data_IF_508200452395
#
_entry.id   IF_508200452395
#
_cell.length_a   1.000
_cell.length_b   1.000
_cell.length_c   1.000
_cell.angle_alpha   90.00
_cell.angle_beta   90.00
_cell.angle_gamma   90.00
#
_symmetry.space_group_name_H-M   'P 1'
#
loop_
_entity.id
_entity.type
_entity.pdbx_description
1 polymer ?
#
# COMPACT_ATOMS: atom_id res chain seq x y z
N UNK A 1 7.03 -28.73 17.26
CA UNK A 1 6.49 -27.90 18.15
C UNK A 1 5.36 -27.10 18.25
N UNK A 2 4.31 -27.26 19.07
CA UNK A 2 3.10 -27.38 19.04
C UNK A 2 3.17 -25.55 19.51
N UNK A 3 2.14 -25.09 18.30
CA UNK A 3 1.82 -23.49 18.11
C UNK A 3 1.06 -22.96 19.55
N UNK A 4 0.39 -24.10 20.18
CA UNK A 4 0.21 -23.54 21.67
C UNK A 4 0.30 -23.65 22.92
N UNK A 5 2.18 -23.11 22.56
CA UNK A 5 2.71 -23.04 23.98
C UNK A 5 3.07 -21.99 24.72
N UNK A 6 2.69 -21.05 23.07
CA UNK A 6 2.94 -19.40 23.39
C UNK A 6 1.46 -18.49 23.36
N UNK A 7 1.12 -18.24 24.89
CA UNK A 7 -0.02 -18.17 25.27
C UNK A 7 0.25 -16.40 25.88
N UNK A 8 -0.62 -15.48 25.40
CA UNK A 8 -0.33 -13.73 26.13
C UNK A 8 -1.33 -13.56 27.27
N UNK A 9 -0.09 -13.19 28.24
CA UNK A 9 -0.28 -13.12 29.57
C UNK A 9 -0.84 -11.60 29.83
N UNK A 10 -0.13 -10.39 28.88
CA UNK A 10 -0.38 -8.83 29.33
C UNK A 10 0.14 -8.29 27.92
N UNK A 11 -0.23 -6.90 27.97
CA UNK A 11 0.00 -6.10 27.08
C UNK A 11 0.30 -4.88 27.20
N UNK A 12 0.93 -4.53 27.26
CA UNK A 12 1.56 -2.71 26.85
C UNK A 12 1.46 -1.65 26.09
N UNK A 13 1.87 -0.75 26.11
CA UNK A 13 1.79 0.27 25.17
C UNK A 13 2.69 1.70 25.62
N UNK A 14 3.42 2.38 24.70
CA UNK A 14 4.72 3.32 25.29
C UNK A 14 4.43 4.28 24.27
N UNK A 15 4.57 5.50 24.47
CA UNK A 15 4.65 6.38 23.61
C UNK A 15 5.96 6.65 23.05
N UNK A 16 5.90 6.44 22.11
CA UNK A 16 7.68 6.98 21.16
C UNK A 16 7.35 7.92 20.18
N UNK A 17 9.04 7.69 19.36
CA UNK A 17 9.01 9.09 18.42
C UNK A 17 8.92 8.20 16.93
N UNK A 18 8.23 8.58 15.93
CA UNK A 18 9.16 7.76 14.58
C UNK A 18 10.25 8.79 13.86
N UNK A 19 11.28 8.15 12.99
CA UNK A 19 12.10 8.88 12.22
C UNK A 19 12.05 10.56 12.15
N UNK A 20 10.49 10.97 11.54
CA UNK A 20 10.48 12.39 11.55
C UNK A 20 10.25 13.04 12.59
N UNK A 21 9.93 12.35 13.98
CA UNK A 21 9.96 12.58 14.89
C UNK A 21 8.42 12.79 15.44
N UNK A 22 7.25 12.92 14.71
CA UNK A 22 6.23 12.29 14.78
C UNK A 22 5.70 11.38 15.93
N UNK A 23 4.62 11.40 17.15
CA UNK A 23 4.33 10.71 17.75
C UNK A 23 4.01 8.96 17.03
N UNK A 24 4.53 8.05 18.11
CA UNK A 24 4.07 6.85 17.78
C UNK A 24 4.04 5.92 18.77
N UNK A 25 3.78 4.63 18.33
CA UNK A 25 3.44 3.27 19.61
C UNK A 25 4.53 2.58 19.79
N UNK A 26 4.93 1.99 21.06
CA UNK A 26 5.90 0.39 20.71
C UNK A 26 4.87 -0.27 21.83
N UNK A 27 4.81 -1.72 21.45
CA UNK A 27 3.75 -2.29 22.37
C UNK A 27 4.80 -3.50 23.50
N UNK A 28 4.91 -4.14 24.67
CA UNK A 28 5.05 -5.18 25.10
C UNK A 28 4.14 -6.13 25.13
N UNK A 29 4.07 -7.43 25.01
CA UNK A 29 3.93 -8.46 24.49
C UNK A 29 4.10 -9.01 25.59
N UNK A 30 3.46 -9.31 27.30
CA UNK A 30 3.67 -10.22 28.23
C UNK A 30 3.29 -12.06 27.78
N UNK A 31 4.28 -13.05 27.13
CA UNK A 31 3.97 -14.21 26.82
C UNK A 31 4.24 -15.60 28.08
N UNK A 32 3.29 -16.18 28.17
CA UNK A 32 3.52 -17.43 29.03
C UNK A 32 4.26 -18.12 27.71
N UNK A 33 5.40 -18.85 27.56
CA UNK A 33 5.93 -19.70 26.53
C UNK A 33 6.78 -20.40 27.70
N UNK A 34 7.03 -22.10 27.05
CA UNK A 34 7.55 -22.65 27.79
C UNK A 34 7.73 -22.46 29.40
N UNK A 35 6.89 -22.56 29.87
CA UNK A 35 6.80 -22.37 31.65
C UNK A 35 7.46 -21.07 31.74
N UNK A 36 7.93 -19.78 31.12
CA UNK A 36 8.80 -18.65 31.31
C UNK A 36 7.64 -17.75 31.15
N UNK A 37 7.58 -16.67 31.36
CA UNK A 37 6.95 -15.57 31.25
C UNK A 37 7.96 -14.51 30.60
N UNK A 38 7.81 -14.04 29.31
CA UNK A 38 8.67 -13.28 28.52
C UNK A 38 7.81 -11.96 27.99
N UNK A 39 8.65 -10.80 28.33
CA UNK A 39 8.21 -9.61 27.56
C UNK A 39 8.92 -9.60 26.64
N UNK A 40 8.31 -9.23 25.35
CA UNK A 40 8.38 -8.83 23.95
C UNK A 40 7.95 -7.43 23.70
N UNK A 41 9.17 -6.96 23.04
CA UNK A 41 9.17 -4.95 22.64
C UNK A 41 8.62 -5.59 20.92
N UNK A 42 8.08 -5.08 20.28
CA UNK A 42 7.70 -5.02 19.03
C UNK A 42 7.47 -3.19 19.07
N UNK A 43 8.44 -3.15 17.59
CA UNK A 43 8.22 -2.03 16.89
C UNK A 43 6.85 -2.16 15.99
N UNK A 44 6.16 -1.44 15.49
CA UNK A 44 4.93 -1.29 14.75
C UNK A 44 4.70 -0.13 14.41
N UNK A 45 4.92 0.11 12.66
CA UNK A 45 4.28 1.33 12.52
C UNK A 45 2.71 1.69 12.26
N UNK A 46 2.51 2.61 12.56
CA UNK A 46 1.40 2.96 11.95
C UNK A 46 1.66 4.39 11.17
N UNK A 47 0.75 4.94 10.16
CA UNK A 47 0.67 5.87 9.69
C UNK A 47 -0.53 6.84 9.13
N UNK A 48 -1.03 8.06 9.02
CA UNK A 48 -1.87 8.94 8.72
C UNK A 48 -1.21 7.96 7.02
N UNK A 49 -1.84 7.03 6.26
CA UNK A 49 -1.53 6.88 4.62
C UNK A 49 -2.43 7.60 4.20
N UNK A 50 -4.17 7.71 4.22
CA UNK A 50 -4.91 8.65 3.35
C UNK A 50 -5.91 9.04 4.51
N UNK A 51 -7.22 10.28 3.88
CA UNK A 51 -7.62 10.85 4.27
C UNK A 51 -8.73 9.89 5.64
N UNK A 52 -9.14 8.55 5.07
CA UNK A 52 -10.12 8.07 5.40
C UNK A 52 -8.96 7.51 6.87
N UNK A 53 -7.84 7.13 7.04
CA UNK A 53 -7.37 6.61 8.27
C UNK A 53 -7.23 7.10 9.74
N UNK A 54 -8.19 6.73 10.56
CA UNK A 54 -8.07 7.13 11.67
C UNK A 54 -7.32 6.58 12.74
N UNK A 55 -6.79 7.93 12.84
CA UNK A 55 -5.44 7.80 14.52
C UNK A 55 -6.31 8.60 15.47
N UNK A 56 -5.86 7.68 16.96
CA UNK A 56 -6.63 8.44 17.93
C UNK A 56 -5.40 9.24 18.72
N UNK A 57 -6.03 10.25 18.45
CA UNK A 57 -4.55 11.25 19.00
C UNK A 57 -5.67 11.51 20.78
N UNK A 58 -4.85 12.37 21.35
CA UNK A 58 -5.24 13.10 22.90
C UNK A 58 -5.72 14.81 22.49
N UNK A 59 -7.02 15.20 22.83
CA UNK A 59 -7.16 16.65 22.52
C UNK A 59 -6.91 17.67 23.70
N UNK A 60 -6.32 18.36 24.05
CA UNK A 60 -6.60 19.78 24.74
C UNK A 60 -8.16 20.10 25.44
N UNK A 61 -7.93 21.32 26.42
CA UNK A 61 -9.12 21.24 27.23
C UNK A 61 -10.03 22.08 26.03
N UNK A 62 -9.81 22.55 24.72
CA UNK A 62 -10.12 22.82 23.63
C UNK A 62 -10.96 22.67 22.47
N UNK A 63 -10.05 21.13 22.73
CA UNK A 63 -11.20 20.03 21.96
C UNK A 63 -9.98 19.86 20.62
N UNK A 64 -8.84 20.80 20.63
CA UNK A 64 -7.98 21.23 19.60
C UNK A 64 -6.88 19.41 20.03
N UNK A 65 -6.46 18.63 18.28
CA UNK A 65 -5.23 17.49 19.05
C UNK A 65 -4.27 17.63 19.20
N UNK A 66 -3.71 17.60 20.47
CA UNK A 66 -2.42 16.93 20.65
C UNK A 66 -2.18 15.78 20.53
N UNK A 67 -1.05 15.90 19.72
CA UNK A 67 -0.04 15.02 19.34
C UNK A 67 0.30 13.63 20.61
N UNK A 68 -0.45 13.52 21.15
CA UNK A 68 0.32 12.83 22.48
C UNK A 68 -0.81 11.28 22.49
N UNK A 69 0.13 10.20 22.98
CA UNK A 69 -0.75 8.91 22.34
C UNK A 69 -1.55 8.21 23.45
N UNK A 70 -1.84 8.82 24.94
CA UNK A 70 -2.20 8.44 26.11
C UNK A 70 -3.98 7.77 25.91
N UNK A 71 -4.58 8.18 24.84
CA UNK A 71 -6.19 7.56 24.57
C UNK A 71 -5.92 6.32 24.07
N UNK A 72 -5.19 6.33 23.11
CA UNK A 72 -4.77 5.27 22.60
C UNK A 72 -3.75 3.51 23.43
N UNK A 73 -2.73 3.95 24.19
CA UNK A 73 -2.10 3.61 24.87
C UNK A 73 -3.63 3.08 26.08
N UNK A 74 -4.40 4.03 26.59
CA UNK A 74 -5.32 3.20 27.74
C UNK A 74 -6.42 2.20 27.27
N UNK A 75 -6.91 2.84 25.78
CA UNK A 75 -7.40 1.80 24.90
C UNK A 75 -7.04 -0.09 24.78
N UNK A 76 -5.51 0.24 24.13
CA UNK A 76 -4.79 -0.83 24.04
C UNK A 76 -4.39 -1.96 25.58
N UNK A 77 -4.30 -1.26 26.93
CA UNK A 77 -3.84 -1.88 28.27
C UNK A 77 -5.21 -1.88 28.56
N UNK A 78 -6.17 -1.89 28.64
CA UNK A 78 -7.41 -1.44 29.14
C UNK A 78 -8.52 -2.39 28.13
N UNK A 79 -8.40 -2.65 27.16
CA UNK A 79 -9.55 -2.90 26.07
C UNK A 79 -8.96 -4.17 25.17
N UNK A 80 -7.83 -3.98 24.39
CA UNK A 80 -7.40 -4.99 23.54
C UNK A 80 -6.60 -6.38 24.84
N UNK A 81 -6.09 -5.80 25.75
CA UNK A 81 -5.39 -6.74 26.64
C UNK A 81 -6.56 -7.50 27.27
N UNK A 82 -7.49 -7.12 27.40
CA UNK A 82 -8.73 -8.45 27.63
C UNK A 82 -9.09 -9.35 26.76
N UNK A 83 -8.58 -9.02 25.32
CA UNK A 83 -9.34 -9.86 24.23
C UNK A 83 -8.21 -10.58 23.98
N UNK A 84 -6.85 -10.26 24.54
CA UNK A 84 -5.26 -11.03 24.19
C UNK A 84 -5.34 -12.37 25.42
N UNK A 85 -5.90 -11.96 26.59
CA UNK A 85 -5.29 -12.36 27.43
C UNK A 85 -5.69 -14.57 27.49
N UNK A 86 -5.00 -15.22 27.79
CA UNK A 86 -4.88 -16.58 27.41
C UNK A 86 -5.20 -17.07 26.22
N UNK A 87 -4.79 -16.09 24.96
CA UNK A 87 -5.37 -16.91 23.32
C UNK A 87 -3.52 -16.70 23.13
N UNK A 88 -3.53 -18.01 22.09
CA UNK A 88 -2.58 -18.39 21.83
C UNK A 88 -1.85 -17.45 20.86
N UNK A 89 -0.97 -16.94 20.81
CA UNK A 89 -0.18 -15.35 19.48
C UNK A 89 0.00 -15.72 18.18
N UNK A 90 -0.69 -17.17 17.68
CA UNK A 90 -0.74 -17.19 16.87
C UNK A 90 -2.46 -17.27 16.51
N UNK A 91 -3.17 -16.86 17.14
CA UNK A 91 -5.17 -16.79 16.82
C UNK A 91 -5.40 -15.49 16.41
N UNK A 92 -4.30 -15.28 15.20
CA UNK A 92 -4.51 -14.11 14.40
C UNK A 92 -5.58 -13.88 13.88
N UNK A 93 -6.74 -14.18 13.25
CA UNK A 93 -8.32 -14.18 13.01
C UNK A 93 -8.81 -13.62 14.27
N UNK A 94 -8.68 -14.63 15.10
CA UNK A 94 -9.89 -14.04 16.41
C UNK A 94 -9.29 -13.05 17.36
N UNK A 95 -8.23 -12.96 17.53
CA UNK A 95 -7.78 -11.56 17.58
C UNK A 95 -8.28 -10.33 16.91
N UNK A 96 -7.72 -10.18 15.64
CA UNK A 96 -7.96 -9.27 14.65
C UNK A 96 -9.67 -8.90 14.87
N UNK A 97 -10.67 -10.08 14.65
CA UNK A 97 -11.72 -9.68 15.07
C UNK A 97 -12.24 -8.93 16.14
N UNK A 98 -12.10 -9.75 17.33
CA UNK A 98 -11.79 -9.34 18.79
C UNK A 98 -10.92 -7.49 18.62
N UNK A 99 -10.55 -7.23 18.04
CA UNK A 99 -9.67 -5.91 18.18
C UNK A 99 -10.75 -5.04 17.11
N UNK A 100 -10.97 -5.25 16.05
CA UNK A 100 -12.35 -4.43 15.50
C UNK A 100 -13.64 -4.69 16.06
N UNK A 101 -13.77 -5.52 16.95
CA UNK A 101 -14.95 -5.53 17.69
C UNK A 101 -15.23 -4.59 18.44
N UNK A 102 -13.95 -3.66 19.36
CA UNK A 102 -14.16 -2.86 19.93
C UNK A 102 -14.47 -1.27 19.59
N UNK A 103 -13.86 -1.57 18.17
CA UNK A 103 -15.02 -0.21 17.64
C UNK A 103 -16.00 -0.52 17.11
N UNK A 104 -17.20 -1.34 16.51
CA UNK A 104 -18.33 -1.34 16.27
C UNK A 104 -18.25 -2.35 14.77
N UNK A 105 -17.06 -3.03 14.74
CA UNK A 105 -16.99 -3.68 13.26
C UNK A 105 -16.94 -2.96 12.35
N UNK A 106 -16.47 -1.31 12.36
CA UNK A 106 -16.08 -0.02 11.60
C UNK A 106 -14.79 0.07 12.00
N UNK A 107 -14.16 0.55 10.76
CA UNK A 107 -12.74 0.92 10.83
C UNK A 107 -11.99 1.11 12.23
N UNK A 108 -11.14 0.18 12.72
CA UNK A 108 -10.82 0.66 13.54
C UNK A 108 -9.31 1.99 13.65
N UNK A 109 -9.44 2.37 15.11
CA UNK A 109 -8.22 3.24 14.57
C UNK A 109 -6.88 2.52 15.11
N UNK A 110 -6.16 2.78 13.52
CA UNK A 110 -4.94 2.38 13.35
C UNK A 110 -3.53 2.77 14.07
N UNK A 111 -3.65 3.16 14.62
CA UNK A 111 -2.59 3.17 15.94
C UNK A 111 -2.77 2.47 17.30
N UNK A 112 -3.90 2.01 17.25
CA UNK A 112 -4.17 0.87 18.29
C UNK A 112 -4.34 -0.39 17.19
N UNK A 113 -5.09 -0.82 16.55
CA UNK A 113 -5.33 -1.96 15.45
C UNK A 113 -4.21 -2.58 15.40
N UNK A 114 -3.38 -1.62 14.78
CA UNK A 114 -2.05 -2.10 13.89
C UNK A 114 -0.89 -2.79 14.78
N UNK A 115 -0.81 -2.17 15.88
CA UNK A 115 0.43 -2.36 16.40
C UNK A 115 0.32 -3.75 17.71
N UNK A 116 -1.18 -4.36 17.57
CA UNK A 116 -1.54 -5.41 18.06
C UNK A 116 -1.32 -6.41 17.67
N UNK A 117 -2.10 -6.21 16.23
CA UNK A 117 -2.05 -7.02 15.27
C UNK A 117 -0.63 -7.46 14.51
N UNK A 118 -0.01 -6.30 13.89
CA UNK A 118 1.46 -7.08 13.12
C UNK A 118 1.94 -6.96 13.99
N UNK A 119 2.23 -6.76 15.04
CA UNK A 119 2.85 -6.87 16.49
C UNK A 119 3.18 -8.77 16.58
N UNK A 120 2.17 -9.36 16.69
CA UNK A 120 1.75 -10.69 16.55
C UNK A 120 3.15 -11.13 15.57
N UNK A 121 3.44 -10.76 14.25
CA UNK A 121 4.71 -11.09 13.44
C UNK A 121 5.81 -11.44 13.90
N UNK A 122 6.19 -10.17 14.18
CA UNK A 122 7.07 -9.97 15.25
C UNK A 122 7.57 -10.46 16.45
N UNK A 123 6.12 -10.77 17.50
CA UNK A 123 5.82 -11.69 18.69
C UNK A 123 6.81 -12.75 18.57
N UNK A 124 5.60 -13.47 16.83
CA UNK A 124 6.07 -15.02 16.70
C UNK A 124 7.44 -15.69 16.31
N UNK A 125 8.01 -14.64 15.11
CA UNK A 125 9.22 -14.00 14.88
C UNK A 125 10.36 -14.82 15.80
N UNK A 126 10.29 -14.09 17.56
CA UNK A 126 11.09 -13.92 18.05
C UNK A 126 11.24 -14.71 18.76
N UNK A 127 9.76 -15.50 19.34
CA UNK A 127 9.33 -16.33 20.02
C UNK A 127 10.08 -17.74 19.85
N UNK A 128 9.91 -17.57 18.24
CA UNK A 128 10.36 -19.31 17.92
C UNK A 128 11.61 -19.27 16.73
N UNK A 129 12.03 -18.33 17.09
CA UNK A 129 13.27 -18.13 16.27
C UNK A 129 13.37 -18.28 14.18
N UNK A 130 11.96 -17.87 14.12
CA UNK A 130 11.45 -18.05 12.88
C UNK A 130 11.54 -17.08 12.27
N UNK A 131 12.03 -16.38 10.69
CA UNK A 131 11.99 -15.68 10.02
C UNK A 131 10.20 -15.13 9.98
N UNK A 132 10.22 -13.88 9.81
CA UNK A 132 8.73 -13.36 9.90
C UNK A 132 8.08 -13.55 8.69
N UNK A 133 8.43 -13.80 7.64
CA UNK A 133 8.34 -14.21 6.08
C UNK A 133 7.30 -15.70 6.23
N UNK A 134 8.25 -16.72 7.02
CA UNK A 134 7.51 -17.92 7.13
C UNK A 134 6.10 -17.90 7.69
N UNK A 135 6.58 -17.09 8.82
CA UNK A 135 5.18 -16.88 9.86
C UNK A 135 4.20 -16.73 8.78
N UNK A 136 4.07 -15.12 8.41
CA UNK A 136 3.41 -14.64 7.02
C UNK A 136 2.60 -15.37 6.28
N UNK A 137 3.16 -16.14 5.74
CA UNK A 137 3.14 -16.86 4.37
C UNK A 137 2.43 -18.13 5.28
N UNK A 138 2.48 -18.50 6.31
CA UNK A 138 1.67 -19.84 6.71
C UNK A 138 0.58 -18.85 7.07
N UNK A 139 0.31 -17.66 7.81
CA UNK A 139 -1.19 -16.91 7.75
C UNK A 139 -2.08 -17.01 6.79
N UNK A 140 -0.98 -16.52 5.27
CA UNK A 140 -1.58 -15.96 3.89
C UNK A 140 -2.64 -17.58 3.44
N UNK A 141 -1.79 -18.72 3.47
CA UNK A 141 -2.01 -19.63 2.97
C UNK A 141 -1.28 -19.72 1.38
N UNK A 142 -0.73 -18.89 1.06
CA UNK A 142 -0.01 -18.73 -0.05
C UNK A 142 1.22 -19.85 -0.20
N UNK A 143 1.12 -21.24 -0.62
CA UNK A 143 1.74 -22.34 -0.54
C UNK A 143 2.93 -21.93 -2.42
N UNK A 144 4.18 -22.24 -2.10
CA UNK A 144 4.65 -22.19 -3.26
C UNK A 144 4.73 -23.39 -3.82
N UNK A 145 4.33 -23.77 -4.98
CA UNK A 145 3.97 -24.97 -5.82
C UNK A 145 5.43 -25.26 -6.43
N UNK A 146 6.76 -25.89 -5.66
CA UNK A 146 7.66 -26.25 -5.37
C UNK A 146 8.95 -25.34 -5.19
N UNK A 147 9.91 -25.94 -4.29
CA UNK A 147 10.35 -25.08 -3.65
C UNK A 147 11.57 -24.52 -4.43
N UNK A 148 11.41 -24.73 -5.37
CA UNK A 148 12.61 -24.57 -6.52
C UNK A 148 12.98 -23.46 -7.71
N UNK A 149 12.53 -22.40 -7.54
CA UNK A 149 12.75 -20.82 -7.36
C UNK A 149 12.20 -19.98 -6.25
N UNK A 150 13.40 -19.58 -5.77
CA UNK A 150 12.87 -18.44 -4.45
C UNK A 150 13.38 -17.12 -5.55
N UNK A 151 11.90 -16.63 -5.62
CA UNK A 151 11.44 -15.65 -6.02
C UNK A 151 11.58 -14.63 -5.31
N UNK A 152 12.53 -13.60 -4.88
CA UNK A 152 12.46 -12.43 -4.16
C UNK A 152 11.96 -11.00 -4.84
N UNK A 153 10.97 -10.53 -4.39
CA UNK A 153 10.34 -9.41 -4.95
C UNK A 153 10.66 -8.13 -5.57
N UNK A 154 11.12 -7.97 -6.61
CA UNK A 154 11.51 -6.61 -7.29
C UNK A 154 11.47 -5.49 -6.55
N UNK A 155 12.16 -4.97 -6.02
CA UNK A 155 12.45 -3.33 -5.75
C UNK A 155 11.63 -2.47 -6.80
N UNK A 156 11.27 -1.51 -6.10
CA UNK A 156 10.68 -0.15 -6.91
C UNK A 156 11.56 0.92 -6.24
N UNK A 157 11.98 1.18 -6.49
CA UNK A 157 12.66 2.83 -6.03
C UNK A 157 12.20 3.88 -5.87
N UNK A 158 11.59 5.25 -5.76
CA UNK A 158 11.31 6.08 -6.04
C UNK A 158 12.83 7.21 -5.95
N UNK A 159 13.28 7.16 -7.43
CA UNK A 159 13.78 8.30 -7.77
C UNK A 159 13.83 9.57 -7.69
N UNK A 160 13.21 9.48 -8.21
CA UNK A 160 12.95 11.08 -8.92
C UNK A 160 11.71 11.62 -8.44
N UNK A 161 10.40 12.58 -7.79
CA UNK A 161 9.78 13.33 -7.75
C UNK A 161 9.46 14.44 -8.62
N UNK A 162 8.14 14.79 -8.58
CA UNK A 162 8.05 15.97 -9.73
C UNK A 162 6.71 16.52 -9.06
N UNK A 163 5.88 17.75 -9.64
CA UNK A 163 4.25 17.59 -9.67
C UNK A 163 4.52 18.82 -8.11
N UNK A 164 2.94 19.53 -8.15
CA UNK A 164 2.94 20.21 -7.23
C UNK A 164 3.09 19.90 -5.39
N UNK A 165 3.64 18.43 -5.44
CA UNK A 165 3.84 17.81 -4.02
C UNK A 165 5.05 18.87 -3.78
N UNK A 166 6.28 18.77 -4.64
CA UNK A 166 7.28 19.49 -4.37
C UNK A 166 7.29 20.72 -4.20
N UNK A 167 6.48 21.27 -5.13
CA UNK A 167 6.29 22.90 -5.41
C UNK A 167 7.49 23.92 -5.39
N UNK A 168 8.87 23.34 -6.09
CA UNK A 168 10.30 23.68 -6.17
C UNK A 168 10.58 23.46 -7.71
N UNK A 169 10.25 24.02 -8.61
CA UNK A 169 11.64 24.20 -9.69
C UNK A 169 13.06 24.01 -9.33
N UNK A 170 14.13 23.49 -8.56
CA UNK A 170 14.78 23.58 -8.25
C UNK A 170 16.62 23.40 -9.34
N UNK A 171 16.96 24.03 -9.73
CA UNK A 171 17.84 24.25 -9.99
C UNK A 171 19.41 24.47 -9.74
N UNK A 172 20.70 24.06 -10.40
CA UNK A 172 21.83 24.00 -9.83
C UNK A 172 22.11 23.34 -7.93
N UNK A 173 23.03 23.47 -6.93
CA UNK A 173 23.13 23.10 -6.25
C UNK A 173 21.73 22.53 -5.44
N UNK A 174 20.49 23.85 -5.50
CA UNK A 174 19.67 22.70 -4.68
C UNK A 174 18.34 22.12 -5.14
N UNK A 175 18.96 21.31 -6.20
CA UNK A 175 18.46 20.24 -7.30
C UNK A 175 19.00 19.01 -6.52
N UNK A 176 20.15 19.18 -5.68
CA UNK A 176 20.78 18.51 -5.07
C UNK A 176 20.20 17.81 -3.50
N UNK A 177 18.84 18.81 -3.41
CA UNK A 177 18.45 18.67 -2.11
C UNK A 177 17.60 17.22 -2.63
N UNK A 178 17.59 16.62 -1.39
CA UNK A 178 16.97 15.37 -1.08
C UNK A 178 15.43 16.22 -0.48
N UNK A 179 14.09 15.04 -1.46
CA UNK A 179 12.98 15.29 -0.22
C UNK A 179 13.11 14.56 0.56
N UNK A 180 12.19 14.18 1.62
CA UNK A 180 12.27 13.91 3.18
C UNK A 180 11.85 12.58 3.01
N UNK A 181 11.89 11.29 2.27
CA UNK A 181 12.15 10.43 1.44
C UNK A 181 12.65 9.88 0.71
N UNK A 182 14.48 10.74 0.71
CA UNK A 182 15.15 10.77 -0.20
C UNK A 182 15.55 10.66 -1.36
N UNK A 183 14.15 11.33 -2.44
CA UNK A 183 13.53 11.31 -3.18
C UNK A 183 14.42 12.80 -3.93
N UNK A 184 15.22 12.28 -5.71
CA UNK A 184 15.62 13.79 -6.11
C UNK A 184 14.37 14.50 -6.57
N UNK A 185 14.72 15.53 -6.74
CA UNK A 185 13.71 16.97 -7.08
C UNK A 185 13.85 16.73 -9.04
N UNK A 186 12.68 16.99 -9.46
CA UNK A 186 12.71 17.21 -11.16
C UNK A 186 13.98 18.79 -11.35
N UNK A 187 13.94 18.58 -12.04
CA UNK A 187 15.44 19.86 -12.19
C UNK A 187 14.59 20.21 -13.70
N UNK A 188 14.04 19.64 -14.42
CA UNK A 188 13.64 20.06 -15.76
C UNK A 188 12.41 19.99 -15.89
N UNK A 189 11.76 20.99 -17.15
CA UNK A 189 10.14 21.29 -16.94
C UNK A 189 9.77 19.95 -17.59
N UNK A 190 10.11 19.40 -18.51
CA UNK A 190 9.05 18.31 -19.09
C UNK A 190 9.62 16.71 -18.98
N UNK A 191 8.54 15.80 -19.03
CA UNK A 191 8.61 14.21 -18.61
C UNK A 191 10.01 13.99 -19.20
N UNK A 192 9.61 14.32 -20.37
CA UNK A 192 10.63 13.64 -21.51
C UNK A 192 12.74 13.71 -21.08
N UNK A 193 12.45 15.51 -20.66
CA UNK A 193 13.75 15.31 -20.40
C UNK A 193 14.25 15.42 -18.81
N UNK A 194 13.59 14.76 -17.88
CA UNK A 194 13.50 14.66 -16.64
C UNK A 194 14.30 12.71 -17.24
N UNK A 195 13.43 12.25 -17.62
CA UNK A 195 13.46 10.78 -18.38
C UNK A 195 15.06 10.80 -18.70
N UNK A 196 15.26 11.39 -19.83
CA UNK A 196 16.84 11.36 -20.05
C UNK A 196 17.60 10.95 -19.14
N UNK A 197 17.23 12.55 -17.88
CA UNK A 197 18.84 12.65 -17.37
C UNK A 197 18.57 10.88 -16.36
N UNK A 198 17.34 10.50 -16.07
CA UNK A 198 17.45 9.10 -15.52
C UNK A 198 18.27 8.00 -15.93
N UNK A 199 18.00 7.95 -17.35
CA UNK A 199 18.10 6.90 -18.33
C UNK A 199 19.75 7.35 -18.92
N UNK A 200 20.38 8.42 -18.83
CA UNK A 200 21.91 8.81 -18.98
C UNK A 200 22.53 8.24 -17.60
N UNK A 201 22.27 8.31 -16.37
CA UNK A 201 22.49 8.17 -15.35
C UNK A 201 22.72 6.22 -15.24
N UNK A 202 21.21 5.37 -15.82
CA UNK A 202 21.55 4.21 -16.31
C UNK A 202 22.15 3.62 -16.57
N UNK A 203 22.43 4.18 -18.16
CA UNK A 203 23.62 3.77 -18.93
C UNK A 203 24.93 3.92 -18.53
N UNK A 204 25.27 4.35 -17.48
CA UNK A 204 26.56 4.94 -17.25
C UNK A 204 26.71 3.96 -15.71
N UNK A 205 25.97 2.86 -15.38
CA UNK A 205 25.67 1.71 -14.45
C UNK A 205 26.10 0.53 -15.82
N UNK A 206 26.37 -0.81 -14.94
CA UNK A 206 26.65 -2.06 -15.86
C UNK A 206 25.85 -2.81 -15.64
N UNK A 207 24.63 -2.29 -15.02
CA UNK A 207 23.01 -2.79 -14.66
C UNK A 207 21.75 -2.00 -15.77
N UNK A 208 22.20 -1.24 -16.82
CA UNK A 208 21.51 -0.98 -17.36
C UNK A 208 20.03 -1.65 -18.18
N UNK A 209 20.90 -3.35 -18.66
CA UNK A 209 19.94 -4.29 -18.68
C UNK A 209 18.86 -5.03 -17.60
N UNK A 210 19.18 -4.36 -16.61
CA UNK A 210 18.33 -5.35 -15.45
C UNK A 210 17.21 -4.26 -14.62
N UNK A 211 17.41 -2.85 -15.09
CA UNK A 211 16.52 -1.57 -14.75
C UNK A 211 15.55 -1.47 -15.92
N UNK A 212 14.12 -0.92 -15.14
CA UNK A 212 13.23 -0.63 -16.45
C UNK A 212 12.69 0.56 -15.28
N UNK A 213 11.78 1.12 -15.69
CA UNK A 213 11.20 2.43 -15.23
C UNK A 213 9.93 2.21 -14.88
N UNK A 214 9.03 2.66 -13.86
CA UNK A 214 7.84 2.92 -13.62
C UNK A 214 6.96 4.29 -13.14
N UNK A 215 6.13 4.80 -14.03
CA UNK A 215 5.98 6.09 -13.91
C UNK A 215 4.48 6.21 -13.18
N UNK A 216 4.66 7.02 -11.38
CA UNK A 216 3.47 7.54 -10.94
C UNK A 216 2.35 8.54 -11.59
N UNK A 217 1.77 9.21 -12.00
CA UNK A 217 1.39 10.03 -12.86
C UNK A 217 0.81 10.63 -11.82
N UNK A 218 -0.08 10.05 -10.84
CA UNK A 218 -1.17 10.60 -9.79
C UNK A 218 -2.13 11.39 -10.44
N UNK A 219 -3.00 11.46 -11.25
CA UNK A 219 -3.51 12.26 -12.08
C UNK A 219 -4.65 12.93 -11.91
N UNK A 220 -5.00 12.47 -10.83
CA UNK A 220 -5.93 13.54 -10.13
C UNK A 220 -5.61 14.91 -9.55
N UNK A 221 -4.32 15.07 -9.35
CA UNK A 221 -3.71 16.09 -9.04
C UNK A 221 -3.62 16.79 -10.21
N UNK A 222 -3.27 16.25 -12.05
CA UNK A 222 -3.31 16.91 -12.82
C UNK A 222 -5.05 17.06 -13.36
N UNK A 223 -6.07 16.90 -13.21
CA UNK A 223 -7.49 16.96 -13.75
C UNK A 223 -7.74 18.13 -13.02
N UNK A 224 -8.41 18.81 -13.63
CA UNK A 224 -9.17 20.43 -13.94
C UNK A 224 -10.50 19.81 -14.04
N UNK A 225 -11.45 19.73 -12.81
CA UNK A 225 -12.80 19.25 -12.53
C UNK A 225 -13.85 20.16 -13.76
N UNK A 226 -13.42 21.54 -13.82
CA UNK A 226 -14.25 22.63 -14.06
C UNK A 226 -14.12 22.46 -15.76
N UNK A 227 -13.04 22.30 -16.05
CA UNK A 227 -12.87 22.05 -17.59
C UNK A 227 -12.84 20.67 -18.16
N UNK A 228 -13.04 20.06 -17.07
CA UNK A 228 -12.79 18.21 -17.51
C UNK A 228 -11.97 17.68 -18.23
N UNK A 229 -10.79 18.44 -18.30
CA UNK A 229 -9.58 18.14 -19.02
C UNK A 229 -8.13 17.83 -17.90
N UNK A 230 -6.95 17.24 -18.55
CA UNK A 230 -5.49 17.10 -17.53
C UNK A 230 -5.08 18.22 -17.76
N UNK A 231 -4.28 18.78 -17.13
CA UNK A 231 -2.85 19.74 -17.32
C UNK A 231 -1.19 19.11 -17.07
N UNK A 232 -1.44 18.90 -18.03
CA UNK A 232 -0.28 18.15 -18.21
C UNK A 232 1.33 19.08 -18.73
N UNK A 233 2.70 19.16 -18.37
CA UNK A 233 3.44 19.64 -18.70
C UNK A 233 3.67 21.40 -19.27
N UNK A 234 5.04 21.79 -18.99
CA UNK A 234 5.54 23.12 -19.36
C UNK A 234 6.04 23.26 -20.66
N UNK A 235 5.25 23.52 -21.56
CA UNK A 235 3.82 24.92 -21.41
C UNK A 235 2.42 24.10 -21.34
N UNK A 236 1.60 24.86 -20.40
CA UNK A 236 0.62 23.65 -19.88
C UNK A 236 -0.23 23.42 -21.20
N UNK A 237 -0.45 21.89 -21.51
CA UNK A 237 -1.03 21.32 -22.22
C UNK A 237 -2.30 20.91 -21.59
N UNK A 238 -3.62 21.40 -22.03
CA UNK A 238 -4.88 20.84 -21.70
C UNK A 238 -5.52 19.97 -22.53
N UNK A 239 -5.56 18.32 -22.06
CA UNK A 239 -5.72 16.86 -22.42
C UNK A 239 -6.98 16.86 -22.45
N UNK A 240 -7.30 16.32 -23.21
CA UNK A 240 -9.03 15.11 -23.25
C UNK A 240 -8.32 13.90 -22.50
N UNK A 241 -9.16 12.83 -22.03
CA UNK A 241 -8.94 11.59 -21.55
C UNK A 241 -8.31 10.59 -22.87
N UNK A 242 -8.48 10.94 -24.05
CA UNK A 242 -7.89 10.45 -25.43
C UNK A 242 -6.88 10.77 -25.77
N UNK A 243 -6.59 12.34 -25.48
CA UNK A 243 -5.36 12.96 -25.71
C UNK A 243 -4.10 12.15 -24.96
N UNK A 244 -4.54 12.13 -23.53
CA UNK A 244 -3.47 11.81 -22.54
C UNK A 244 -2.91 10.32 -22.97
N UNK A 245 -3.98 9.64 -23.05
CA UNK A 245 -4.11 7.97 -23.51
C UNK A 245 -2.36 8.08 -24.85
N UNK A 246 -2.97 8.73 -25.66
CA UNK A 246 -2.18 8.84 -26.62
C UNK A 246 -0.59 9.44 -26.43
N UNK A 247 -0.99 10.74 -25.60
CA UNK A 247 0.61 10.81 -24.93
C UNK A 247 0.86 9.84 -24.36
N UNK A 248 0.67 9.37 -23.23
CA UNK A 248 1.50 7.85 -22.44
C UNK A 248 1.70 7.02 -23.96
N UNK A 249 1.19 6.25 -24.73
CA UNK A 249 1.34 5.47 -25.72
C UNK A 249 2.48 5.92 -26.36
N UNK A 250 2.68 7.46 -27.00
CA UNK A 250 3.93 7.70 -27.60
C UNK A 250 5.01 8.15 -26.45
N UNK A 251 5.03 8.17 -25.40
CA UNK A 251 6.28 7.82 -24.18
C UNK A 251 6.44 7.08 -24.35
N UNK A 252 5.72 6.18 -23.89
CA UNK A 252 6.10 4.71 -23.81
C UNK A 252 6.73 4.10 -25.00
N UNK A 253 6.19 4.30 -26.20
CA UNK A 253 7.03 4.06 -27.27
C UNK A 253 8.60 5.21 -27.53
N UNK A 254 8.66 5.92 -27.67
CA UNK A 254 9.61 7.00 -27.23
C UNK A 254 10.56 5.96 -26.22
N UNK A 255 10.16 5.98 -25.48
CA UNK A 255 11.21 5.42 -23.74
C UNK A 255 10.84 4.00 -23.63
N UNK A 256 11.44 3.10 -24.40
CA UNK A 256 10.90 2.34 -24.52
C UNK A 256 11.56 1.57 -22.47
N UNK A 257 12.58 1.64 -21.88
CA UNK A 257 12.69 1.91 -20.73
C UNK A 257 11.52 1.28 -19.76
N UNK A 258 10.25 2.46 -20.41
CA UNK A 258 9.47 2.41 -19.81
C UNK A 258 8.16 1.02 -19.32
N UNK A 259 8.09 0.23 -18.48
CA UNK A 259 7.49 -0.68 -18.19
C UNK A 259 6.21 -0.50 -17.45
N UNK A 260 6.18 0.42 -16.38
CA UNK A 260 4.85 0.81 -15.32
C UNK A 260 4.73 1.82 -15.56
N UNK A 261 3.21 1.87 -15.57
CA UNK A 261 2.49 3.59 -15.45
C UNK A 261 1.35 3.09 -14.30
N UNK A 262 1.31 4.02 -12.95
CA UNK A 262 0.53 3.87 -12.32
C UNK A 262 -0.11 5.34 -11.86
N UNK A 263 -1.22 5.27 -11.54
CA UNK A 263 -2.54 6.11 -11.54
C UNK A 263 -2.72 7.54 -12.92
N UNK A 264 -2.74 6.10 -14.17
CA UNK A 264 -2.24 7.19 -15.27
C UNK A 264 -4.00 8.73 -15.69
N UNK A 265 -4.84 8.25 -14.78
CA UNK A 265 -5.87 8.72 -15.06
C UNK A 265 -6.87 9.14 -13.88
N UNK A 266 -7.73 9.89 -13.19
CA UNK A 266 -8.49 9.82 -12.89
C UNK A 266 -8.91 9.17 -11.73
N UNK A 267 -9.22 8.83 -10.31
CA UNK A 267 -9.51 7.67 -9.97
C UNK A 267 -11.07 7.27 -10.41
N UNK A 268 -11.99 7.96 -10.35
CA UNK A 268 -13.51 8.20 -10.13
C UNK A 268 -13.98 7.60 -12.05
N UNK A 269 -12.99 7.60 -13.16
CA UNK A 269 -13.40 7.42 -14.40
C UNK A 269 -13.14 5.56 -14.60
N UNK A 270 -14.34 5.02 -14.43
CA UNK A 270 -13.86 3.35 -14.34
C UNK A 270 -14.03 2.98 -15.92
N UNK A 271 -14.78 3.76 -16.81
CA UNK A 271 -14.63 4.03 -18.33
C UNK A 271 -13.50 4.44 -19.03
N UNK A 272 -13.16 5.21 -18.71
CA UNK A 272 -11.60 5.37 -18.73
C UNK A 272 -10.14 4.38 -18.69
N UNK A 273 -11.08 3.98 -17.17
CA UNK A 273 -9.79 2.74 -16.99
C UNK A 273 -9.68 1.58 -18.01
N UNK A 274 -10.68 1.39 -18.17
CA UNK A 274 -11.53 0.07 -19.13
C UNK A 274 -10.49 0.45 -20.71
N UNK A 275 -10.93 2.08 -20.53
CA UNK A 275 -10.15 2.07 -22.46
C UNK A 275 -8.57 2.11 -22.28
N UNK A 276 -8.02 2.60 -21.08
CA UNK A 276 -6.78 2.81 -21.18
C UNK A 276 -6.24 1.49 -20.65
N UNK A 277 -6.43 0.70 -20.02
CA UNK A 277 -5.93 -0.76 -19.73
C UNK A 277 -6.16 -1.59 -21.26
N UNK A 278 -7.35 -1.64 -22.20
CA UNK A 278 -7.49 -1.97 -23.18
C UNK A 278 -6.21 -1.19 -24.69
N UNK A 279 -6.20 0.12 -24.52
CA UNK A 279 -5.39 0.39 -25.13
C UNK A 279 -3.72 -0.26 -24.72
N UNK A 280 -3.26 -0.17 -24.12
CA UNK A 280 -2.11 -0.79 -23.32
C UNK A 280 -1.70 -2.23 -23.35
N UNK A 281 -2.88 -3.47 -23.63
CA UNK A 281 -2.63 -4.55 -23.43
C UNK A 281 -1.35 -5.77 -24.06
N UNK A 282 -1.09 -5.02 -25.38
CA UNK A 282 0.19 -5.26 -25.99
C UNK A 282 1.52 -4.52 -26.21
N UNK A 283 1.23 -3.34 -25.12
CA UNK A 283 2.45 -2.51 -25.35
C UNK A 283 3.87 -3.21 -24.59
N UNK A 284 3.66 -4.29 -23.84
CA UNK A 284 4.58 -4.49 -22.39
C UNK A 284 4.37 -3.21 -21.68
N UNK A 285 3.86 -2.22 -21.09
CA UNK A 285 3.83 -1.49 -20.37
C UNK A 285 2.50 -1.65 -19.22
N UNK A 286 2.61 -2.10 -18.17
CA UNK A 286 1.89 -2.64 -17.01
C UNK A 286 0.88 -1.69 -16.55
N UNK A 287 -0.31 -1.57 -16.55
CA UNK A 287 -1.13 -0.81 -15.92
C UNK A 287 -1.40 -1.13 -14.65
N UNK A 288 -1.33 0.04 -13.34
CA UNK A 288 -1.97 0.12 -12.31
C UNK A 288 -2.29 1.29 -11.54
N UNK A 289 -2.79 1.02 -10.16
CA UNK A 289 -3.66 1.53 -9.54
C UNK A 289 -2.78 1.67 -7.56
N UNK A 290 -2.98 2.29 -6.88
CA UNK A 290 -2.88 2.76 -5.48
C UNK A 290 -4.17 3.01 -5.50
N UNK A 291 -5.05 3.86 -5.97
CA UNK A 291 -6.39 4.40 -5.83
C UNK A 291 -7.91 3.43 -6.02
N UNK A 292 -7.56 2.33 -6.86
CA UNK A 292 -8.90 1.42 -7.53
C UNK A 292 -8.52 0.13 -6.04
N UNK A 293 -9.05 -0.67 -6.04
CA UNK A 293 -9.03 -1.80 -5.77
C UNK A 293 -8.70 -1.91 -4.07
N UNK A 294 -9.32 -1.37 -3.43
CA UNK A 294 -8.80 -1.12 -1.80
C UNK A 294 -9.55 -1.90 -0.79
N UNK A 295 -10.69 -2.10 -1.70
CA UNK A 295 -11.78 -3.37 -1.11
C UNK A 295 -11.93 -4.56 -1.91
N UNK A 296 -12.26 -6.03 -1.23
CA UNK A 296 -12.68 -6.70 -1.96
C UNK A 296 -14.16 -6.46 -2.38
N UNK A 297 -15.35 -5.62 -1.80
CA UNK A 297 -16.16 -5.14 -2.58
C UNK A 297 -16.41 -4.26 -3.80
N UNK A 298 -15.07 -3.09 -3.90
CA UNK A 298 -14.95 -2.49 -4.96
C UNK A 298 -14.27 -3.10 -5.88
N UNK A 299 -13.21 -4.37 -5.53
CA UNK A 299 -12.62 -4.94 -6.69
C UNK A 299 -13.80 -6.26 -7.59
N UNK A 300 -15.15 -6.54 -6.61
CA UNK A 300 -15.87 -7.45 -7.25
C UNK A 300 -16.71 -5.96 -7.98
N UNK A 301 -17.09 -5.14 -7.38
CA UNK A 301 -18.00 -4.05 -8.44
C UNK A 301 -17.21 -3.43 -9.31
N UNK A 302 -16.00 -3.37 -9.69
CA UNK A 302 -15.23 -3.21 -10.82
C UNK A 302 -14.52 -4.12 -11.63
N UNK A 303 -14.77 -5.47 -11.40
CA UNK A 303 -13.49 -6.64 -12.04
C UNK A 303 -14.80 -7.47 -12.41
N UNK A 304 -15.72 -7.78 -11.58
CA UNK A 304 -16.64 -9.12 -12.03
C UNK A 304 -17.49 -9.06 -13.21
N UNK A 305 -17.86 -10.01 -13.72
CA UNK A 305 -19.10 -9.61 -14.77
C UNK A 305 -20.36 -9.29 -14.50
N UNK A 306 -21.21 -8.52 -14.64
CA UNK A 306 -21.95 -8.42 -14.30
C UNK A 306 -23.52 -8.96 -14.99
N UNK A 307 -24.16 -9.09 -14.16
CA UNK A 307 -25.56 -9.90 -14.23
C UNK A 307 -26.61 -8.86 -14.96
N UNK A 308 -27.80 -9.91 -15.67
CA UNK A 308 -29.36 -8.93 -15.86
C UNK A 308 -29.28 -8.77 -13.97
N UNK A 309 -29.25 -9.52 -13.14
CA UNK A 309 -30.26 -9.30 -11.86
C UNK A 309 -28.99 -7.97 -11.35
N UNK A 310 -28.28 -7.92 -11.44
CA UNK A 310 -27.44 -6.48 -11.52
C UNK A 310 -27.78 -5.28 -11.38
N UNK A 311 -28.19 -5.75 -12.96
CA UNK A 311 -28.61 -4.38 -13.99
C UNK A 311 -29.86 -4.44 -15.16
N UNK A 312 -31.18 -4.92 -14.03
CA UNK A 312 -32.63 -5.23 -15.08
C UNK A 312 -32.67 -4.50 -15.94
N UNK A 313 -32.67 -3.11 -16.00
CA UNK A 313 -33.22 -1.99 -17.27
C UNK A 313 -32.39 -1.74 -17.97
N UNK A 314 -31.24 -2.63 -18.38
CA UNK A 314 -30.11 -2.64 -19.29
C UNK A 314 -30.47 -3.65 -20.62
N UNK A 315 -30.28 -2.97 -21.57
CA UNK A 315 -30.46 -4.27 -22.87
C UNK A 315 -29.21 -5.03 -23.00
N UNK A 316 -29.36 -6.43 -23.39
CA UNK A 316 -28.41 -6.93 -23.12
C UNK A 316 -27.05 -6.90 -24.05
N UNK A 317 -27.10 -6.16 -25.11
CA UNK A 317 -26.16 -5.13 -25.88
C UNK A 317 -25.00 -4.29 -24.49
N UNK A 318 -26.04 -3.56 -24.30
CA UNK A 318 -25.55 -2.71 -23.19
C UNK A 318 -24.57 -3.85 -21.95
N UNK A 319 -25.21 -4.65 -21.56
CA UNK A 319 -24.76 -5.24 -20.13
C UNK A 319 -23.34 -6.25 -21.07
N UNK A 320 -23.22 -6.74 -22.30
CA UNK A 320 -22.19 -6.78 -22.95
C UNK A 320 -21.15 -6.19 -23.00
N UNK A 321 -21.70 -4.58 -23.42
CA UNK A 321 -20.16 -3.72 -23.72
C UNK A 321 -20.00 -3.33 -22.25
N UNK A 322 -20.80 -3.52 -21.34
CA UNK A 322 -20.10 -3.13 -19.83
C UNK A 322 -19.12 -4.07 -19.65
N UNK A 323 -19.91 -5.04 -19.65
CA UNK A 323 -18.91 -6.47 -19.47
C UNK A 323 -17.50 -6.16 -20.19
N UNK A 324 -17.35 -6.10 -21.39
CA UNK A 324 -16.23 -6.22 -22.20
C UNK A 324 -15.23 -5.26 -21.49
N UNK A 325 -15.88 -3.72 -20.73
CA UNK A 325 -15.22 -2.62 -20.49
C UNK A 325 -15.01 -2.60 -18.90
N UNK A 326 -14.88 -4.01 -18.07
CA UNK A 326 -13.95 -4.70 -17.22
C UNK A 326 -13.20 -3.87 -16.54
N UNK A 327 -12.75 -3.20 -15.30
CA UNK A 327 -11.37 -2.72 -15.16
C UNK A 327 -10.51 -4.03 -14.63
N UNK A 328 -9.16 -4.09 -14.90
CA UNK A 328 -8.15 -5.24 -15.12
C UNK A 328 -6.96 -4.65 -14.68
N UNK A 329 -6.76 -4.29 -13.78
CA UNK A 329 -5.23 -3.84 -13.40
C UNK A 329 -4.30 -5.01 -13.74
N UNK A 330 -3.02 -4.87 -13.86
CA UNK A 330 -2.07 -5.60 -14.18
C UNK A 330 -1.26 -5.24 -12.80
N UNK A 331 -1.40 -4.62 -12.21
CA UNK A 331 -0.12 -4.01 -10.62
C UNK A 331 -1.51 -3.11 -10.13
N UNK A 332 -1.82 -3.77 -8.55
CA UNK A 332 -2.14 -3.11 -7.40
C UNK A 332 -1.39 -2.87 -6.41
N UNK A 333 -0.91 -1.02 -6.41
CA UNK A 333 0.01 -0.98 -5.57
C UNK A 333 -0.85 -1.01 -4.05
N UNK A 334 -0.51 -1.72 -2.95
CA UNK A 334 -1.09 -1.71 -1.92
C UNK A 334 -0.09 -1.23 -0.43
N UNK A 335 -0.56 -0.32 0.28
CA UNK A 335 -0.03 -0.05 1.28
C UNK A 335 -0.58 -0.56 2.87
N UNK A 336 0.25 -2.27 3.48
CA UNK A 336 -0.58 -3.23 4.45
C UNK A 336 -0.87 -2.16 5.37
N UNK A 337 -0.35 -0.66 5.76
CA UNK A 337 -0.57 -0.34 7.20
C UNK A 337 -2.02 0.63 6.97
N UNK A 338 -2.69 0.05 5.46
CA UNK A 338 -3.91 1.31 5.55
C UNK A 338 -5.04 0.53 6.07
N UNK A 339 -4.69 -0.83 6.24
CA UNK A 339 -5.83 -1.75 6.75
C UNK A 339 -5.42 -1.53 8.33
N UNK A 340 -6.81 -1.91 8.86
CA UNK A 340 -6.92 -2.10 10.32
C UNK A 340 -6.17 -2.86 10.76
N UNK A 341 -6.40 -4.35 10.54
CA UNK A 341 -5.36 -5.59 11.16
C UNK A 341 -4.96 -6.10 10.06
N UNK A 342 -3.79 -7.07 10.22
CA UNK A 342 -2.92 -8.07 9.07
C UNK A 342 -3.89 -9.17 8.72
N UNK A 343 -4.82 -9.52 8.94
CA UNK A 343 -6.04 -10.51 8.31
C UNK A 343 -6.69 -9.60 7.36
N UNK A 344 -7.51 -8.39 7.54
CA UNK A 344 -8.02 -7.48 6.42
C UNK A 344 -7.35 -7.43 5.53
N UNK A 345 -5.81 -7.28 5.55
CA UNK A 345 -4.87 -7.20 4.87
C UNK A 345 -4.69 -8.39 3.98
N UNK A 346 -4.31 -9.42 4.52
CA UNK A 346 -4.56 -10.85 3.95
C UNK A 346 -5.69 -11.49 2.97
N UNK A 347 -6.34 -10.50 3.40
CA UNK A 347 -7.60 -11.65 3.24
C UNK A 347 -8.16 -10.29 1.84
N UNK A 348 -7.77 -9.34 1.56
CA UNK A 348 -7.59 -8.33 0.21
C UNK A 348 -6.49 -9.29 -0.53
N UNK A 349 -5.24 -9.07 -0.45
CA UNK A 349 -4.44 -9.75 -1.12
C UNK A 349 -4.35 -10.96 -1.55
N UNK A 350 -5.24 -11.82 -0.58
CA UNK A 350 -5.63 -13.28 -0.80
C UNK A 350 -6.91 -13.36 -1.95
N UNK A 351 -7.75 -12.82 -2.39
CA UNK A 351 -8.83 -12.34 -3.31
C UNK A 351 -8.21 -11.84 -4.28
N UNK A 352 -7.26 -11.20 -4.35
CA UNK A 352 -6.27 -10.38 -5.85
C UNK A 352 -5.73 -11.19 -6.63
N UNK A 353 -5.06 -12.21 -5.77
CA UNK A 353 -4.13 -13.65 -5.93
C UNK A 353 -4.83 -14.70 -6.61
N UNK A 354 -6.39 -14.35 -6.55
CA UNK A 354 -7.37 -15.56 -6.20
C UNK A 354 -7.88 -15.31 -7.93
N UNK A 355 -8.41 -14.46 -7.96
CA UNK A 355 -9.24 -13.63 -9.01
C UNK A 355 -8.46 -13.27 -10.56
N UNK A 356 -7.44 -13.25 -10.45
CA UNK A 356 -6.30 -13.16 -11.50
C UNK A 356 -4.79 -13.58 -11.12
N UNK A 357 -4.23 -14.30 -11.64
CA UNK A 357 -2.69 -14.85 -11.27
C UNK A 357 -2.19 -13.91 -12.51
N UNK A 358 -2.43 -12.81 -12.94
CA UNK A 358 -2.01 -11.88 -13.77
C UNK A 358 -2.02 -10.49 -12.56
N UNK A 359 -2.79 -9.93 -11.97
CA UNK A 359 -2.68 -8.86 -10.87
C UNK A 359 -1.53 -9.12 -9.86
N UNK A 360 -0.27 -8.23 -10.38
CA UNK A 360 1.30 -8.33 -9.52
C UNK A 360 0.64 -7.16 -8.32
N UNK A 361 0.98 -7.19 -7.05
CA UNK A 361 0.67 -6.53 -6.34
C UNK A 361 2.49 -5.88 -5.51
N UNK A 362 1.97 -4.36 -5.86
CA UNK A 362 3.39 -3.99 -4.99
C UNK A 362 2.92 -3.51 -3.48
N UNK A 363 3.72 -3.99 -2.67
CA UNK A 363 3.85 -4.10 -1.31
C UNK A 363 4.68 -1.96 -1.49
N UNK A 364 3.71 -1.14 -0.91
CA UNK A 364 4.59 0.26 -0.80
C UNK A 364 4.44 0.55 0.71
N UNK A 365 5.56 1.22 1.23
CA UNK A 365 5.70 2.07 2.51
C UNK A 365 5.08 3.71 2.72
N UNK A 366 4.96 3.75 3.49
CA UNK A 366 4.85 5.45 4.03
C UNK A 366 6.05 5.78 4.12
N UNK A 367 6.33 7.40 4.22
CA UNK A 367 7.50 8.07 4.01
C UNK A 367 8.10 8.07 5.79
N UNK A 368 7.32 7.49 6.61
CA UNK A 368 7.06 8.39 8.01
C UNK A 368 7.90 6.66 9.00
N UNK A 369 9.24 6.78 8.25
CA UNK A 369 10.06 4.90 9.29
C UNK A 369 9.97 5.16 10.44
N UNK A 370 9.63 3.69 10.97
CA UNK A 370 10.18 3.49 12.19
C UNK A 370 11.42 2.43 12.05
N UNK A 371 12.03 1.70 12.91
CA UNK A 371 12.70 0.17 13.00
C UNK A 371 11.98 -0.54 12.41
N UNK A 372 10.52 -0.71 12.39
CA UNK A 372 9.88 -2.00 12.16
C UNK A 372 10.08 -2.26 10.28
N UNK A 373 10.64 -3.40 10.15
CA UNK A 373 11.12 -4.02 9.13
C UNK A 373 10.10 -4.81 8.41
N UNK A 374 8.90 -5.24 8.97
CA UNK A 374 8.04 -6.25 8.63
C UNK A 374 7.34 -5.98 7.10
N UNK A 375 7.27 -4.73 6.54
CA UNK A 375 7.09 -4.67 5.02
C UNK A 375 7.88 -5.34 4.08
N UNK A 376 9.27 -5.53 4.77
CA UNK A 376 10.37 -6.30 3.76
C UNK A 376 9.71 -7.98 4.02
N UNK A 377 9.10 -8.63 4.90
CA UNK A 377 8.53 -10.07 5.09
C UNK A 377 7.54 -9.86 4.56
N UNK A 378 6.54 -8.86 4.10
CA UNK A 378 5.07 -8.76 3.71
C UNK A 378 4.95 -8.96 2.47
N UNK A 379 6.29 -8.28 1.66
CA UNK A 379 6.72 -8.44 0.67
C UNK A 379 7.25 -9.79 -0.25
N UNK A 380 7.52 -11.18 0.50
CA UNK A 380 7.49 -12.47 0.40
C UNK A 380 6.16 -12.91 0.14
N UNK A 381 4.79 -12.21 0.00
CA UNK A 381 3.47 -12.80 0.00
C UNK A 381 3.74 -13.26 -1.27
N UNK A 382 4.18 -12.25 -2.28
CA UNK A 382 4.30 -12.62 -3.92
C UNK A 382 4.93 -13.89 -4.55
#
# INVERSE_FOLDING_TARGET
MAQNDAKIQGLRAFHTFNCQGKPTLKIIFQVLFKLQIIDIIVDTQYCIANENSKILYDTNQEGDEIETMNKAIHIIESQCKKILINKSSFDQNNIDEGLLNIFNQNEGYLNITLPVSFGLISLNSKLFYQPAYQYIRKLSGFVKQSDSKKNYPSLMINLLQGSKVVGVKCKGEAALKYHTDGTFICTVDTITDNLKQIEEAINKTPYKSQVCLGLSMMADNLYNQEKKLYELENPKQLLDLNQLIDYYLKLSKDKPIIEYLEDPIISDDHDGWALIIQKFQNTGVKIGSRLLYKTINEIKQLSNPLTNEDLPDISPEELEFKNQNRVHLDIQQINPYEFPTLTKFLELTKFLNQKKPQCAIIISENISDTNDTTIVDLAELQ
#
